data_IF_361865918039
#
_entry.id   IF_361865918039
#
_cell.length_a   1.000
_cell.length_b   1.000
_cell.length_c   1.000
_cell.angle_alpha   90.00
_cell.angle_beta   90.00
_cell.angle_gamma   90.00
#
_symmetry.space_group_name_H-M   'P 1'
#
loop_
_entity.id
_entity.type
_entity.pdbx_description
1 polymer ?
#
# COMPACT_ATOMS: atom_id res chain seq x y z
N UNK A 1 7.82 4.69 10.62
CA UNK A 1 7.29 6.45 10.30
C UNK A 1 6.41 5.72 10.97
N UNK A 2 5.69 6.53 12.35
CA UNK A 2 4.32 6.40 12.79
C UNK A 2 3.70 6.15 12.32
N UNK A 3 3.45 7.59 11.39
CA UNK A 3 1.88 7.47 10.67
C UNK A 3 2.04 6.16 9.22
N UNK A 4 2.62 5.92 8.75
CA UNK A 4 2.63 4.39 7.77
C UNK A 4 2.18 3.48 8.67
N UNK A 5 2.09 3.37 10.12
CA UNK A 5 2.28 2.39 10.44
C UNK A 5 0.86 2.46 10.78
N UNK A 6 0.32 3.18 11.43
CA UNK A 6 -1.09 3.64 12.16
C UNK A 6 -2.05 3.80 10.21
N UNK A 7 -1.27 4.28 9.27
CA UNK A 7 -1.74 4.03 7.88
C UNK A 7 -2.81 2.60 7.92
N UNK A 8 -1.36 1.37 7.70
CA UNK A 8 -1.66 0.34 7.62
C UNK A 8 -2.77 -0.40 8.79
N UNK A 9 -2.43 -0.35 9.85
CA UNK A 9 -3.46 -0.35 10.77
C UNK A 9 -5.21 -0.25 10.60
N UNK A 10 -4.93 1.22 10.32
CA UNK A 10 -6.29 1.59 10.21
C UNK A 10 -7.03 1.05 8.17
N UNK A 11 -5.94 0.96 7.29
CA UNK A 11 -6.52 0.09 6.05
C UNK A 11 -7.43 -0.74 6.70
N UNK A 12 -8.32 -0.95 5.44
CA UNK A 12 -9.34 -2.37 5.40
C UNK A 12 -8.25 -3.06 4.91
N UNK A 13 -8.92 -4.43 4.92
CA UNK A 13 -8.21 -5.94 4.39
C UNK A 13 -8.37 -5.47 2.35
N UNK A 14 -7.25 -5.66 2.37
CA UNK A 14 -6.70 -5.45 0.42
C UNK A 14 -6.92 -3.91 0.05
N UNK A 15 -6.65 -3.25 1.12
CA UNK A 15 -6.68 -1.39 0.65
C UNK A 15 -5.51 -1.11 0.35
N UNK A 16 -5.92 0.04 -0.41
CA UNK A 16 -4.15 0.55 -0.89
C UNK A 16 -3.77 1.43 0.19
N UNK A 17 -2.52 1.71 0.46
CA UNK A 17 -1.99 2.65 0.93
C UNK A 17 -1.03 3.32 -0.47
N UNK A 18 -1.07 5.02 0.07
CA UNK A 18 -0.28 5.49 -1.05
C UNK A 18 0.27 6.60 -0.90
N UNK A 19 2.07 6.54 -0.86
CA UNK A 19 2.74 6.87 -0.01
C UNK A 19 3.79 7.65 -1.23
N UNK A 20 3.20 9.52 -1.54
CA UNK A 20 4.23 10.00 -2.14
C UNK A 20 5.49 10.87 -1.35
N UNK A 21 6.57 10.07 -2.06
CA UNK A 21 8.04 11.04 -1.10
C UNK A 21 9.04 11.03 -1.67
N UNK A 22 9.98 11.77 -1.55
CA UNK A 22 11.21 11.83 -2.47
C UNK A 22 12.22 10.77 -2.85
N UNK A 23 11.63 10.14 -2.39
CA UNK A 23 12.45 8.37 -2.13
C UNK A 23 11.57 7.33 -2.33
N UNK A 24 11.87 6.28 -2.69
CA UNK A 24 11.40 5.23 -3.28
C UNK A 24 11.42 4.45 -1.24
N UNK A 25 10.24 4.56 -0.76
CA UNK A 25 9.81 3.95 0.51
C UNK A 25 9.62 2.79 0.80
N UNK A 26 10.88 2.01 2.04
CA UNK A 26 10.69 1.10 2.42
C UNK A 26 9.19 -0.15 2.59
N UNK A 27 9.35 -0.76 2.16
CA UNK A 27 7.66 -1.54 2.33
C UNK A 27 7.36 -1.78 3.77
N UNK A 28 6.05 -1.64 4.29
CA UNK A 28 5.49 -1.57 5.78
C UNK A 28 4.76 -3.13 5.23
N UNK A 29 5.50 -3.47 6.66
CA UNK A 29 4.78 -4.94 7.63
C UNK A 29 3.46 -4.90 7.43
N UNK A 30 2.91 -6.18 6.66
CA UNK A 30 1.81 -6.76 6.71
C UNK A 30 0.90 -6.17 5.30
N UNK A 31 1.89 -5.81 4.54
CA UNK A 31 1.59 -5.06 3.41
C UNK A 31 2.74 -5.75 2.14
N UNK A 32 1.73 -6.01 1.07
CA UNK A 32 2.83 -6.14 0.08
C UNK A 32 2.67 -4.79 -1.28
N UNK A 33 4.45 -4.85 -1.65
CA UNK A 33 4.00 -3.65 -2.40
C UNK A 33 3.46 -4.13 -3.93
N UNK A 34 2.36 -2.38 -4.31
CA UNK A 34 1.79 -3.08 -5.73
C UNK A 34 2.52 -2.36 -6.60
N UNK A 35 2.76 -1.05 -6.48
CA UNK A 35 3.50 -0.48 -7.38
C UNK A 35 4.09 0.45 -7.17
N UNK A 36 4.95 0.99 -7.54
CA UNK A 36 6.07 1.77 -7.66
C UNK A 36 5.94 3.27 -9.12
N UNK A 37 5.57 4.21 -9.00
CA UNK A 37 5.54 5.31 -9.90
C UNK A 37 6.49 6.42 -9.92
N UNK A 38 7.70 6.42 -10.39
CA UNK A 38 8.47 7.58 -10.10
C UNK A 38 7.54 8.95 -11.21
N UNK A 39 7.39 9.64 -10.28
CA UNK A 39 7.42 11.26 -10.58
C UNK A 39 8.50 12.19 -10.85
N UNK A 40 8.56 12.64 -12.16
CA UNK A 40 9.57 13.49 -12.39
C UNK A 40 8.71 14.89 -12.19
N UNK A 41 9.51 15.28 -11.22
CA UNK A 41 8.76 16.69 -11.01
C UNK A 41 9.39 17.97 -11.68
N UNK A 42 9.53 18.57 -12.33
CA UNK A 42 10.22 19.89 -13.10
C UNK A 42 11.62 20.26 -13.10
N UNK A 43 12.55 21.32 -13.75
CA UNK A 43 13.89 20.68 -14.23
C UNK A 43 14.91 20.91 -12.51
N UNK A 44 14.28 21.62 -12.02
CA UNK A 44 14.90 21.96 -10.30
C UNK A 44 14.07 20.44 -9.06
N UNK A 45 13.44 19.59 -9.22
CA UNK A 45 12.88 18.54 -7.84
C UNK A 45 13.36 17.42 -7.82
N UNK A 46 13.70 17.41 -7.20
CA UNK A 46 14.17 15.73 -6.40
C UNK A 46 13.41 14.51 -7.04
N UNK A 47 14.09 14.09 -7.90
CA UNK A 47 13.00 12.31 -8.05
C UNK A 47 12.07 12.44 -6.78
N UNK A 48 10.87 11.99 -7.62
CA UNK A 48 9.90 11.59 -6.45
C UNK A 48 9.42 10.28 -6.58
N UNK A 49 8.69 9.45 -5.69
CA UNK A 49 8.41 8.01 -6.17
C UNK A 49 6.77 8.21 -5.79
N UNK A 50 5.83 7.49 -6.33
CA UNK A 50 4.62 7.18 -5.63
C UNK A 50 4.89 5.97 -5.42
N UNK A 51 4.80 5.32 -3.89
CA UNK A 51 4.68 4.10 -3.18
C UNK A 51 3.54 3.47 -3.00
N UNK A 52 3.45 2.64 -4.01
CA UNK A 52 1.54 2.40 -3.58
C UNK A 52 1.84 0.50 -3.19
N UNK A 53 1.14 0.19 -2.12
CA UNK A 53 1.29 -0.84 -0.83
C UNK A 53 -0.20 -1.29 -0.91
N UNK A 54 -0.45 -2.53 -0.83
CA UNK A 54 -1.62 -3.54 -0.75
C UNK A 54 -1.97 -3.99 0.53
N UNK A 55 -2.66 -3.65 1.56
CA UNK A 55 -2.94 -4.38 2.72
C UNK A 55 -3.00 -5.84 2.69
N UNK A 56 -2.53 -7.04 3.25
CA UNK A 56 -2.51 -8.03 2.92
C UNK A 56 -4.14 -8.29 3.24
N UNK A 57 -4.62 -9.65 3.01
CA UNK A 57 -6.13 -10.07 3.30
C UNK A 57 -5.75 -10.51 4.65
N UNK A 58 -6.52 -9.78 5.88
CA UNK A 58 -6.89 -10.32 6.97
C UNK A 58 -7.22 -12.12 6.50
N UNK A 59 -7.14 -13.29 7.27
CA UNK A 59 -7.38 -14.37 7.17
C UNK A 59 -9.05 -14.80 7.33
N UNK A 60 -9.47 -13.27 8.17
CA UNK A 60 -11.09 -13.38 8.34
C UNK A 60 -12.06 -13.15 7.14
N UNK A 61 -11.53 -12.65 6.26
CA UNK A 61 -11.99 -12.43 4.70
C UNK A 61 -11.75 -13.49 3.84
N UNK A 62 -10.74 -14.86 4.50
CA UNK A 62 -10.84 -15.64 3.49
C UNK A 62 -12.35 -17.00 3.18
N UNK A 63 -12.63 -16.75 4.94
CA UNK A 63 -14.10 -17.49 5.02
C UNK A 63 -15.11 -17.08 4.15
N UNK A 64 -15.38 -15.77 4.40
CA UNK A 64 -16.03 -14.99 3.24
C UNK A 64 -16.03 -15.33 1.70
N UNK A 65 -14.41 -15.35 1.19
CA UNK A 65 -14.69 -15.28 -0.39
C UNK A 65 -14.36 -16.71 -0.20
N UNK A 66 -14.29 -17.97 0.08
CA UNK A 66 -14.69 -19.12 -0.11
C UNK A 66 -16.05 -19.29 -0.16
N UNK A 67 -17.22 -18.59 0.46
CA UNK A 67 -18.30 -18.77 0.48
C UNK A 67 -18.92 -18.30 -0.80
N UNK A 68 -18.31 -17.06 -1.24
CA UNK A 68 -19.07 -16.44 -2.41
C UNK A 68 -18.80 -17.07 -4.15
N UNK A 69 -17.70 -17.97 -3.78
CA UNK A 69 -17.41 -18.87 -4.68
C UNK A 69 -17.87 -20.16 -4.72
N UNK A 70 -18.45 -20.70 -4.32
CA UNK A 70 -19.52 -21.68 -3.65
C UNK A 70 -20.59 -21.62 -4.33
N UNK A 71 -21.20 -20.23 -4.38
CA UNK A 71 -22.66 -19.93 -5.42
C UNK A 71 -22.83 -19.57 -7.04
#
# INVERSE_FOLDING_TARGET
YSFIDESVRICKSDGFIIVLHFLVYKQPDKTRRYKLIPIISGPNLRIRALSIFQKEPSTLCKKERKEMRLI
#
